data_IF_418026462702
#
_entry.id   IF_418026462702
#
_cell.length_a   1.000
_cell.length_b   1.000
_cell.length_c   1.000
_cell.angle_alpha   90.00
_cell.angle_beta   90.00
_cell.angle_gamma   90.00
#
_symmetry.space_group_name_H-M   'P 1'
#
loop_
_entity.id
_entity.type
_entity.pdbx_description
1 polymer ?
#
# COMPACT_ATOMS: atom_id res chain seq x y z
N UNK A 1 -15.71 20.42 21.33
CA UNK A 1 -15.36 19.72 20.25
C UNK A 1 -16.50 19.62 19.01
N UNK A 2 -16.28 20.05 17.35
CA UNK A 2 -17.02 20.08 17.05
C UNK A 2 -17.98 18.68 17.08
N UNK A 3 -19.03 17.90 16.69
CA UNK A 3 -19.29 16.95 16.14
C UNK A 3 -19.51 16.16 14.66
N UNK A 4 -18.29 15.33 14.50
CA UNK A 4 -18.17 14.46 13.14
C UNK A 4 -17.26 15.14 12.43
N UNK A 5 -15.80 15.67 12.68
CA UNK A 5 -14.29 15.19 12.24
C UNK A 5 -14.31 13.61 12.94
N UNK A 6 -14.17 12.78 11.96
CA UNK A 6 -13.34 11.32 11.79
C UNK A 6 -12.17 11.52 11.99
N UNK A 7 -11.37 10.91 13.09
CA UNK A 7 -10.08 10.89 13.03
C UNK A 7 -9.67 10.35 11.82
N UNK A 8 -8.43 11.21 11.40
CA UNK A 8 -7.67 10.59 10.72
C UNK A 8 -6.61 9.52 10.88
N UNK A 9 -7.16 8.17 11.00
CA UNK A 9 -6.73 6.96 11.70
C UNK A 9 -4.95 6.71 10.93
N UNK A 10 -5.08 7.25 10.08
CA UNK A 10 -3.75 6.73 9.21
C UNK A 10 -2.81 8.57 9.75
N UNK A 11 -3.23 9.38 9.84
CA UNK A 11 -2.17 10.29 10.08
C UNK A 11 -1.71 9.30 11.84
N UNK A 12 -2.87 9.45 12.69
CA UNK A 12 -2.42 9.24 13.64
C UNK A 12 -1.53 7.57 14.48
N UNK A 13 -1.81 7.08 13.09
CA UNK A 13 -0.90 5.62 13.39
C UNK A 13 0.25 5.54 12.40
N UNK A 14 0.34 6.48 11.17
CA UNK A 14 1.33 6.90 11.15
C UNK A 14 2.32 8.00 10.90
N UNK A 15 1.77 9.13 11.58
CA UNK A 15 2.60 10.10 12.00
C UNK A 15 3.02 10.66 12.93
N UNK A 16 1.41 10.57 14.29
CA UNK A 16 1.88 10.87 15.31
C UNK A 16 2.53 10.12 16.07
N UNK A 17 2.38 8.41 16.03
CA UNK A 17 3.13 7.36 16.57
C UNK A 17 3.20 6.21 16.10
N UNK A 18 4.24 6.77 14.52
CA UNK A 18 4.92 5.52 13.66
C UNK A 18 5.61 4.68 13.65
N UNK A 19 5.97 4.90 15.32
CA UNK A 19 6.64 3.93 15.63
C UNK A 19 6.51 1.92 16.53
N UNK A 20 4.83 2.65 16.56
CA UNK A 20 3.69 1.06 17.58
C UNK A 20 3.80 0.43 16.13
N UNK A 21 3.93 0.75 14.96
CA UNK A 21 3.53 -0.23 13.42
C UNK A 21 4.65 -0.57 12.67
N UNK A 22 5.89 0.01 12.98
CA UNK A 22 7.04 -0.06 12.70
C UNK A 22 7.40 -1.16 12.28
N UNK A 23 7.52 -2.11 13.44
CA UNK A 23 7.90 -3.68 13.66
C UNK A 23 7.66 -4.41 12.91
N UNK A 24 6.36 -4.16 12.35
CA UNK A 24 5.72 -5.15 11.25
C UNK A 24 6.07 -4.36 9.82
N UNK A 25 5.79 -3.06 9.78
CA UNK A 25 6.84 -2.69 8.30
C UNK A 25 7.74 -3.32 8.15
N UNK A 26 8.83 -3.22 9.53
CA UNK A 26 9.90 -4.18 8.71
C UNK A 26 10.29 -5.28 8.97
N UNK A 27 9.28 -6.17 9.96
CA UNK A 27 9.46 -7.95 9.38
C UNK A 27 8.88 -8.27 7.81
N UNK A 28 8.27 -7.33 7.42
CA UNK A 28 7.64 -7.53 5.87
C UNK A 28 8.97 -7.50 4.65
N UNK A 29 10.15 -7.32 4.93
CA UNK A 29 11.52 -7.07 4.40
C UNK A 29 12.06 -7.97 3.57
N UNK A 30 11.75 -9.25 4.35
CA UNK A 30 12.40 -10.82 3.25
C UNK A 30 11.07 -10.88 2.54
N UNK A 31 9.56 -10.96 2.90
CA UNK A 31 8.58 -11.21 1.91
C UNK A 31 8.96 -10.39 0.71
N UNK A 32 9.03 -8.99 0.46
CA UNK A 32 9.27 -7.76 -0.52
C UNK A 32 10.21 -8.71 -1.49
N UNK A 33 10.93 -9.86 -1.23
CA UNK A 33 11.77 -10.10 -2.37
C UNK A 33 11.49 -11.44 -3.20
N UNK A 34 10.34 -11.62 -2.55
CA UNK A 34 9.05 -12.56 -3.40
C UNK A 34 8.15 -11.56 -3.90
N UNK A 35 8.06 -10.60 -3.16
CA UNK A 35 6.66 -9.85 -4.55
C UNK A 35 7.23 -8.82 -5.29
N UNK A 36 8.29 -8.66 -5.34
CA UNK A 36 9.29 -8.24 -6.02
C UNK A 36 8.87 -9.34 -7.55
N UNK A 37 9.63 -10.01 -7.18
CA UNK A 37 9.67 -11.16 -8.44
C UNK A 37 8.59 -11.14 -9.00
N UNK A 38 7.54 -11.80 -8.08
CA UNK A 38 6.40 -11.71 -8.94
C UNK A 38 5.94 -10.49 -9.66
N UNK A 39 5.71 -9.07 -8.90
CA UNK A 39 6.02 -8.12 -9.93
C UNK A 39 6.65 -7.77 -11.10
N UNK A 40 7.98 -8.42 -11.13
CA UNK A 40 8.58 -8.54 -12.66
C UNK A 40 8.12 -9.65 -13.49
N UNK A 41 7.25 -10.71 -13.28
CA UNK A 41 6.20 -11.03 -13.88
C UNK A 41 5.32 -10.65 -14.78
N UNK A 42 4.91 -9.92 -14.01
CA UNK A 42 3.67 -8.68 -14.40
C UNK A 42 4.40 -7.74 -15.52
N UNK A 43 5.49 -7.53 -15.18
CA UNK A 43 6.06 -6.36 -16.01
C UNK A 43 6.37 -6.59 -17.04
N UNK A 44 7.35 -8.15 -17.22
CA UNK A 44 7.30 -8.69 -17.88
C UNK A 44 6.18 -9.16 -19.06
N UNK A 45 5.25 -9.69 -18.84
CA UNK A 45 3.96 -9.34 -19.40
C UNK A 45 3.47 -8.26 -19.97
N UNK A 46 3.62 -7.40 -19.50
CA UNK A 46 3.25 -5.68 -19.90
C UNK A 46 4.20 -5.22 -20.45
N UNK A 47 5.01 -6.17 -20.69
CA UNK A 47 6.53 -4.90 -21.62
C UNK A 47 7.27 -4.21 -21.28
N UNK A 48 6.79 -3.68 -19.60
CA UNK A 48 7.94 -2.76 -19.21
C UNK A 48 9.19 -3.21 -18.75
N UNK A 49 10.11 -2.02 -19.80
CA UNK A 49 11.52 -1.97 -19.95
C UNK A 49 12.39 -2.09 -18.70
N UNK A 50 13.44 -2.59 -19.02
CA UNK A 50 14.23 -3.10 -17.88
C UNK A 50 14.65 -0.80 -17.70
N UNK A 51 14.87 -0.64 -16.60
CA UNK A 51 15.43 0.49 -16.38
C UNK A 51 13.90 1.66 -16.16
N UNK A 52 12.82 1.22 -15.98
CA UNK A 52 11.80 2.19 -15.83
C UNK A 52 11.72 2.81 -14.66
N UNK A 53 10.98 3.93 -14.86
CA UNK A 53 10.58 4.70 -14.17
C UNK A 53 9.07 4.26 -13.06
N UNK A 54 9.41 3.81 -11.99
CA UNK A 54 8.22 3.17 -11.11
C UNK A 54 8.16 4.53 -9.85
N UNK A 55 6.78 4.63 -9.53
CA UNK A 55 6.26 5.58 -8.40
C UNK A 55 5.46 4.42 -7.89
N UNK A 56 6.16 4.14 -6.11
CA UNK A 56 5.78 3.43 -4.86
C UNK A 56 5.11 4.54 -3.92
N UNK A 57 3.58 4.57 -3.96
CA UNK A 57 2.36 5.27 -3.32
C UNK A 57 2.25 4.59 -1.77
N UNK A 58 2.24 5.26 -1.15
CA UNK A 58 2.45 4.83 0.68
C UNK A 58 3.59 3.78 0.48
N UNK A 59 4.60 4.05 0.26
CA UNK A 59 6.14 3.27 0.12
C UNK A 59 6.49 2.90 1.54
N UNK A 60 6.10 3.37 2.74
CA UNK A 60 6.56 3.14 3.54
C UNK A 60 7.96 3.19 3.99
N UNK A 61 8.17 1.97 4.86
CA UNK A 61 9.68 1.52 5.15
C UNK A 61 11.04 1.19 3.61
N UNK A 62 10.05 1.27 2.34
CA UNK A 62 11.02 1.01 1.18
C UNK A 62 11.34 0.07 0.81
N UNK A 63 10.16 -1.09 1.36
CA UNK A 63 10.41 -2.62 0.98
C UNK A 63 10.37 -2.99 -0.62
N UNK A 64 9.25 -2.65 -1.18
CA UNK A 64 9.04 -2.46 -2.86
C UNK A 64 9.80 -2.20 -3.46
N UNK A 65 9.95 -0.96 -3.10
CA UNK A 65 11.42 0.27 -3.53
C UNK A 65 12.31 -0.07 -3.75
N UNK A 66 12.89 -0.65 -2.53
CA UNK A 66 14.84 -0.91 -2.22
C UNK A 66 14.77 -2.13 -3.74
N UNK A 67 13.79 -3.06 -3.36
CA UNK A 67 14.09 -4.60 -4.15
C UNK A 67 13.79 -4.22 -5.90
N UNK A 68 12.57 -3.49 -6.08
CA UNK A 68 12.44 -2.84 -7.64
C UNK A 68 14.14 -2.36 -8.08
N UNK A 69 14.69 -1.39 -7.13
CA UNK A 69 15.96 -0.79 -7.27
C UNK A 69 17.10 -1.55 -7.73
N UNK A 70 16.80 -2.44 -6.80
CA UNK A 70 18.12 -3.80 -7.04
C UNK A 70 18.01 -4.44 -8.24
N UNK A 71 16.81 -4.44 -8.56
CA UNK A 71 15.95 -5.35 -9.84
C UNK A 71 16.61 -4.37 -11.15
N UNK A 72 17.00 -2.96 -11.28
CA UNK A 72 17.53 -2.05 -12.45
C UNK A 72 16.91 -1.16 -12.49
N UNK A 73 15.38 -1.03 -11.49
CA UNK A 73 14.35 0.03 -12.17
C UNK A 73 15.09 1.60 -11.25
N UNK A 74 14.14 2.37 -11.51
CA UNK A 74 14.23 3.74 -10.93
C UNK A 74 13.08 4.14 -10.35
N UNK A 75 13.48 3.91 -9.20
CA UNK A 75 11.81 4.20 -8.01
C UNK A 75 12.12 5.52 -7.34
N UNK A 76 11.34 5.76 -7.62
CA UNK A 76 10.09 7.61 -6.26
C UNK A 76 9.25 6.84 -5.71
N UNK A 77 9.66 6.22 -4.19
CA UNK A 77 8.70 6.25 -3.26
C UNK A 77 8.11 7.56 -2.96
N UNK A 78 7.13 7.84 -2.26
CA UNK A 78 6.24 8.51 -1.19
C UNK A 78 5.53 7.75 -0.12
N UNK A 79 6.00 8.53 1.05
CA UNK A 79 4.68 8.08 2.32
C UNK A 79 4.31 9.93 2.69
N UNK A 80 4.11 9.54 4.03
CA UNK A 80 3.76 10.13 4.79
C UNK A 80 4.66 10.72 6.16
N UNK A 81 4.97 9.50 6.43
CA UNK A 81 5.91 9.09 7.51
C UNK A 81 7.32 9.48 7.24
N UNK A 82 7.26 10.49 7.81
CA UNK A 82 9.06 10.94 7.67
C UNK A 82 9.89 9.75 8.73
N UNK A 83 9.23 8.94 9.62
CA UNK A 83 9.91 8.06 10.09
C UNK A 83 10.15 6.48 8.95
N UNK A 84 9.32 6.16 8.85
CA UNK A 84 9.71 5.30 7.45
C UNK A 84 10.36 5.71 5.95
N UNK A 85 10.01 7.05 5.67
CA UNK A 85 11.52 7.32 4.91
C UNK A 85 12.74 7.28 5.17
N UNK A 86 12.96 7.68 6.51
CA UNK A 86 14.24 7.40 6.93
C UNK A 86 14.71 6.07 7.28
N UNK A 87 13.97 4.75 7.19
CA UNK A 87 14.19 3.48 7.18
C UNK A 87 14.44 3.19 5.62
N UNK A 88 13.69 3.74 4.96
CA UNK A 88 13.57 3.71 3.68
C UNK A 88 15.49 3.70 3.09
N UNK A 89 15.66 5.15 3.31
CA UNK A 89 17.01 6.08 2.90
C UNK A 89 17.91 5.47 3.13
N UNK A 90 17.85 4.73 4.83
CA UNK A 90 18.85 3.94 5.44
C UNK A 90 19.10 2.42 4.56
N UNK A 91 18.20 1.67 4.12
CA UNK A 91 17.91 1.02 3.70
C UNK A 91 18.70 0.71 1.95
N UNK A 92 18.53 1.93 1.52
CA UNK A 92 18.66 2.44 0.26
C UNK A 92 20.20 2.47 0.32
N UNK A 93 20.39 3.21 1.30
CA UNK A 93 22.30 3.07 1.43
C UNK A 93 22.88 1.89 1.86
N UNK A 94 22.09 1.13 2.95
CA UNK A 94 22.74 -0.28 3.22
C UNK A 94 22.76 -1.12 1.67
N UNK A 95 21.75 -0.89 0.99
CA UNK A 95 21.67 -2.31 -0.04
C UNK A 95 22.01 -1.36 -1.32
N UNK A 96 23.25 -0.32 -1.55
CA UNK A 96 23.37 0.64 -2.11
C UNK A 96 22.84 0.87 -3.82
N UNK A 97 21.86 1.21 -3.55
CA UNK A 97 20.82 1.45 -4.56
C UNK A 97 20.11 3.18 -4.40
N UNK A 98 21.24 3.95 -4.01
CA UNK A 98 20.92 5.26 -2.97
C UNK A 98 20.40 5.98 -4.98
N UNK A 99 21.36 5.45 -5.92
CA UNK A 99 21.48 5.99 -7.40
C UNK A 99 20.30 5.86 -8.12
N UNK A 100 19.52 4.57 -7.68
CA UNK A 100 18.06 4.36 -8.40
C UNK A 100 17.17 4.69 -7.67
N UNK A 101 16.66 5.36 -6.26
CA UNK A 101 15.67 5.75 -4.89
C UNK A 101 15.45 6.97 -5.06
N UNK A 102 14.55 7.65 -4.60
CA UNK A 102 14.18 9.14 -4.24
C UNK A 102 13.33 8.57 -3.46
N UNK A 103 12.79 9.72 -2.12
CA UNK A 103 12.15 9.60 -1.59
C UNK A 103 11.71 10.68 -0.76
N UNK A 104 10.35 11.08 -1.35
CA UNK A 104 9.74 12.18 -0.56
C UNK A 104 8.75 11.89 0.52
N UNK A 105 8.50 12.78 1.05
CA UNK A 105 7.26 13.35 2.11
C UNK A 105 6.05 13.68 1.68
N UNK A 106 4.84 12.80 1.44
CA UNK A 106 3.96 13.67 1.04
C UNK A 106 2.69 12.84 1.02
N UNK A 107 1.36 13.03 1.16
CA UNK A 107 0.43 12.28 0.63
C UNK A 107 0.44 11.73 -0.50
N UNK A 108 -0.40 10.40 -0.84
CA UNK A 108 -0.49 10.22 -1.97
C UNK A 108 -1.53 10.56 -2.55
N UNK A 109 -2.73 10.94 -1.76
CA UNK A 109 -3.49 11.89 -3.20
C UNK A 109 -3.69 12.91 -3.64
N UNK A 110 -2.63 13.11 -3.03
CA UNK A 110 -1.93 15.03 -3.79
C UNK A 110 -0.42 14.70 -4.17
N UNK A 111 0.10 13.46 -4.86
CA UNK A 111 1.24 12.85 -5.11
C UNK A 111 1.58 13.09 -6.26
N UNK A 112 0.68 13.34 -7.28
CA UNK A 112 0.26 13.47 -8.62
C UNK A 112 1.36 15.50 -8.82
N UNK A 113 0.15 15.81 -8.21
CA UNK A 113 0.39 17.36 -8.36
C UNK A 113 1.74 17.98 -7.76
N UNK A 114 2.07 17.34 -6.63
CA UNK A 114 3.79 17.61 -5.83
C UNK A 114 4.68 16.97 -6.84
N UNK A 115 4.61 15.84 -7.09
CA UNK A 115 5.76 15.36 -8.09
C UNK A 115 5.98 16.12 -9.28
N UNK A 116 4.94 16.71 -10.09
CA UNK A 116 4.34 17.28 -11.37
C UNK A 116 5.33 18.60 -10.79
N UNK A 117 5.15 19.10 -9.77
CA UNK A 117 5.71 20.67 -9.41
C UNK A 117 7.37 20.16 -9.16
N UNK A 118 7.82 18.93 -8.74
CA UNK A 118 8.94 18.91 -8.33
C UNK A 118 10.25 18.28 -9.98
N UNK A 119 9.43 18.50 -11.11
CA UNK A 119 9.65 17.72 -12.46
C UNK A 119 9.53 15.99 -12.46
N UNK A 120 9.26 15.91 -11.11
CA UNK A 120 9.07 14.18 -11.22
C UNK A 120 7.65 13.51 -12.46
N UNK A 121 8.11 13.27 -13.59
CA UNK A 121 7.06 12.94 -14.75
C UNK A 121 7.45 11.97 -15.41
N UNK A 122 6.19 11.19 -16.15
CA UNK A 122 6.48 10.02 -16.85
C UNK A 122 7.07 9.10 -16.30
N UNK A 123 5.86 8.26 -15.42
CA UNK A 123 6.07 7.15 -14.89
C UNK A 123 5.51 5.58 -15.83
N UNK A 124 6.70 4.67 -15.84
CA UNK A 124 6.14 3.98 -16.76
C UNK A 124 5.15 2.74 -15.52
N UNK A 125 5.46 2.84 -14.81
CA UNK A 125 4.58 1.96 -13.72
C UNK A 125 4.52 2.54 -12.29
N UNK A 126 3.37 2.76 -12.12
CA UNK A 126 2.85 3.07 -10.71
C UNK A 126 2.10 2.31 -9.85
N UNK A 127 2.89 1.92 -8.46
CA UNK A 127 2.16 0.93 -7.84
C UNK A 127 1.65 1.49 -6.65
N UNK A 128 -0.03 0.76 -5.82
CA UNK A 128 -0.18 1.49 -4.95
C UNK A 128 -0.58 -0.20 -4.08
N UNK A 129 0.86 -0.58 -3.22
CA UNK A 129 0.84 -1.91 -3.15
C UNK A 129 1.00 -2.12 -1.60
N UNK A 130 0.85 -2.78 -0.76
CA UNK A 130 0.48 -3.35 0.49
C UNK A 130 -1.06 -2.28 1.24
N UNK A 131 -1.95 -2.66 0.67
CA UNK A 131 -3.39 -2.21 1.16
C UNK A 131 -3.41 -1.05 1.23
N UNK A 132 -2.91 -0.04 0.46
CA UNK A 132 -2.72 1.86 0.59
C UNK A 132 -4.63 2.17 0.03
N UNK A 133 -5.08 1.24 -0.88
CA UNK A 133 -6.39 1.78 -1.46
C UNK A 133 -7.59 1.46 -0.01
N UNK A 134 -8.16 2.76 -0.74
CA UNK A 134 -9.50 2.61 0.55
C UNK A 134 -9.60 3.36 1.93
N UNK A 135 -8.25 3.94 2.49
CA UNK A 135 -7.95 4.38 3.41
C UNK A 135 -9.55 5.58 3.80
N UNK A 136 -10.22 6.21 2.34
CA UNK A 136 -10.85 7.18 3.45
C UNK A 136 -12.10 7.29 1.94
N UNK A 137 -12.02 5.95 1.25
CA UNK A 137 -13.22 5.88 0.66
C UNK A 137 -13.14 5.43 -1.31
N UNK A 138 -14.55 5.31 -1.68
CA UNK A 138 -14.10 5.08 -3.26
C UNK A 138 -14.07 6.55 -4.09
N UNK A 139 -14.58 7.74 -3.55
CA UNK A 139 -14.70 8.66 -4.44
C UNK A 139 -12.52 9.46 -4.49
N UNK A 140 -12.55 9.79 -3.06
CA UNK A 140 -11.09 9.96 -3.14
C UNK A 140 -10.43 9.12 -3.72
N UNK A 141 -10.30 7.29 -3.91
CA UNK A 141 -9.67 6.47 -4.20
C UNK A 141 -9.85 6.99 -5.83
N UNK A 142 -10.96 6.79 -6.32
CA UNK A 142 -11.03 7.47 -7.86
C UNK A 142 -10.58 8.68 -8.01
N UNK A 143 -10.62 9.66 -7.60
CA UNK A 143 -9.97 11.14 -7.49
C UNK A 143 -8.03 10.90 -7.79
N UNK A 144 -7.78 9.84 -6.53
CA UNK A 144 -6.47 9.82 -6.27
C UNK A 144 -5.87 9.16 -8.22
N UNK A 145 -6.10 7.99 -7.92
CA UNK A 145 -5.94 7.37 -9.08
C UNK A 145 -6.17 7.87 -10.62
N UNK A 146 -7.44 8.83 -11.19
CA UNK A 146 -7.09 9.72 -11.97
C UNK A 146 -6.42 10.47 -12.44
N UNK A 147 -6.24 11.34 -11.08
CA UNK A 147 -4.91 12.30 -10.80
C UNK A 147 -3.56 11.55 -11.33
N UNK A 148 -3.14 10.68 -11.16
CA UNK A 148 -2.41 10.05 -11.31
C UNK A 148 -1.66 9.40 -13.25
N UNK A 149 -2.93 9.60 -14.00
CA UNK A 149 -2.84 10.00 -15.53
C UNK A 149 -2.09 10.98 -15.79
N UNK A 150 -1.85 12.28 -14.80
CA UNK A 150 -0.82 13.17 -15.16
C UNK A 150 0.13 12.95 -14.84
N UNK A 151 0.58 12.00 -14.23
CA UNK A 151 2.31 11.80 -14.48
C UNK A 151 2.53 10.80 -14.84
N UNK A 152 1.89 9.88 -15.55
CA UNK A 152 2.14 8.63 -16.05
C UNK A 152 2.21 9.14 -17.66
N UNK A 153 3.88 7.98 -18.09
CA UNK A 153 3.75 7.69 -19.26
C UNK A 153 2.59 6.99 -20.19
N UNK A 154 2.91 7.35 -21.32
CA UNK A 154 1.74 6.54 -22.42
C UNK A 154 2.07 4.89 -22.23
N UNK A 155 1.08 4.29 -22.31
CA UNK A 155 1.35 2.98 -21.59
C UNK A 155 1.81 2.57 -20.51
N UNK A 156 1.59 3.56 -19.44
CA UNK A 156 1.87 3.40 -18.37
C UNK A 156 1.11 2.30 -17.48
N UNK A 157 1.67 1.52 -17.06
CA UNK A 157 0.95 -0.07 -15.94
C UNK A 157 0.16 1.03 -14.56
N UNK A 158 -0.77 0.81 -14.26
CA UNK A 158 -1.04 0.70 -12.32
C UNK A 158 -1.19 -0.71 -12.15
N UNK A 159 -0.68 -0.96 -11.12
CA UNK A 159 -0.82 -2.08 -10.12
C UNK A 159 -1.33 -1.81 -8.65
N UNK A 160 -2.56 -2.29 -8.61
CA UNK A 160 -3.36 -1.68 -7.15
C UNK A 160 -3.13 -3.38 -6.40
N UNK A 161 -2.61 -3.74 -5.59
CA UNK A 161 -2.54 -4.51 -4.57
C UNK A 161 -3.13 -4.19 -2.98
N UNK A 162 -4.54 -5.20 -2.83
CA UNK A 162 -5.25 -4.72 -1.32
C UNK A 162 -5.87 -6.31 -1.14
N UNK A 163 -6.13 -6.25 0.32
CA UNK A 163 -7.09 -7.16 0.95
C UNK A 163 -8.12 -7.06 -0.54
N UNK A 164 -8.41 -8.81 -0.62
CA UNK A 164 -9.91 -9.04 -1.04
C UNK A 164 -11.08 -9.11 -0.19
N UNK A 165 -11.87 -7.96 -0.62
CA UNK A 165 -12.99 -8.63 0.32
C UNK A 165 -13.50 -10.18 0.69
N UNK A 166 -14.07 -10.63 -1.09
CA UNK A 166 -14.15 -11.65 -0.74
C UNK A 166 -14.13 -12.66 0.13
N UNK A 167 -12.32 -12.73 0.22
CA UNK A 167 -11.82 -13.63 0.82
C UNK A 167 -11.69 -13.09 2.55
N UNK A 168 -12.17 -11.90 2.81
CA UNK A 168 -12.81 -11.33 4.30
C UNK A 168 -14.05 -11.82 4.55
N UNK A 169 -14.53 -11.89 3.80
CA UNK A 169 -16.35 -12.61 4.20
C UNK A 169 -16.36 -13.57 3.92
N UNK A 170 -15.87 -14.50 3.58
CA UNK A 170 -15.54 -15.82 4.02
C UNK A 170 -14.91 -16.31 4.72
N UNK A 171 -13.50 -15.73 4.90
CA UNK A 171 -13.11 -15.95 5.91
C UNK A 171 -12.72 -15.29 7.01
N UNK A 172 -14.08 -14.41 8.11
CA UNK A 172 -13.84 -13.16 9.00
C UNK A 172 -13.66 -14.07 9.86
N UNK A 173 -12.54 -13.33 10.70
CA UNK A 173 -12.10 -13.57 11.71
C UNK A 173 -12.26 -12.20 12.76
N UNK A 174 -13.21 -12.19 13.72
CA UNK A 174 -13.51 -11.01 14.47
C UNK A 174 -11.94 -10.48 15.19
N UNK A 175 -11.57 -11.06 16.03
CA UNK A 175 -10.47 -10.48 16.42
C UNK A 175 -9.04 -11.25 16.11
N UNK A 176 -8.23 -10.37 16.04
CA UNK A 176 -6.62 -11.02 16.15
C UNK A 176 -5.90 -10.57 16.89
N UNK A 177 -4.60 -11.28 17.78
CA UNK A 177 -3.65 -11.00 18.56
C UNK A 177 -2.23 -11.67 17.67
N UNK A 178 -1.52 -10.30 17.62
CA UNK A 178 0.11 -10.81 17.21
C UNK A 178 0.76 -9.97 18.23
N UNK A 179 1.92 -10.39 18.11
CA UNK A 179 3.18 -10.12 19.22
C UNK A 179 4.63 -9.82 18.73
N UNK A 180 5.28 -9.04 18.02
CA UNK A 180 6.19 -8.51 17.53
C UNK A 180 7.34 -7.26 18.46
N UNK A 181 8.63 -7.77 18.36
CA UNK A 181 9.60 -6.75 19.19
C UNK A 181 8.90 -6.44 20.57
N UNK A 182 8.07 -7.06 21.03
CA UNK A 182 7.50 -6.61 23.10
C UNK A 182 6.50 -5.66 22.31
N UNK A 183 5.59 -5.93 21.08
CA UNK A 183 4.41 -5.21 21.12
C UNK A 183 3.67 -5.89 20.34
N UNK A 184 2.65 -5.79 21.55
CA UNK A 184 1.28 -6.71 21.24
C UNK A 184 0.16 -5.86 20.53
N UNK A 185 -0.28 -6.65 19.00
CA UNK A 185 -1.30 -5.73 18.61
C UNK A 185 -2.28 -6.47 18.37
N UNK A 186 -3.57 -6.00 18.57
CA UNK A 186 -4.83 -6.73 19.09
C UNK A 186 -6.18 -5.87 18.25
N UNK A 187 -6.57 -6.56 17.54
CA UNK A 187 -7.29 -6.05 16.57
C UNK A 187 -8.69 -6.63 16.58
N UNK A 188 -9.79 -5.69 16.67
CA UNK A 188 -11.38 -6.20 16.62
C UNK A 188 -11.98 -5.59 15.30
N UNK A 189 -12.81 -6.36 15.07
CA UNK A 189 -12.80 -5.72 13.59
C UNK A 189 -14.12 -6.15 12.94
N UNK A 190 -14.87 -5.26 12.51
CA UNK A 190 -16.65 -5.36 12.25
C UNK A 190 -16.46 -5.27 10.46
N UNK A 191 -17.00 -5.96 9.51
CA UNK A 191 -17.62 -5.80 8.00
C UNK A 191 -18.56 -4.96 7.91
N UNK A 192 -18.91 -4.30 7.85
CA UNK A 192 -20.11 -3.44 7.11
C UNK A 192 -20.54 -3.95 5.48
N UNK A 193 -21.32 -4.63 5.30
CA UNK A 193 -21.41 -5.09 4.07
C UNK A 193 -22.33 -4.63 3.05
N UNK A 194 -23.21 -3.21 3.72
CA UNK A 194 -23.75 -2.03 2.64
C UNK A 194 -22.76 -1.30 2.11
N UNK A 195 -21.92 -0.99 3.09
CA UNK A 195 -20.51 0.05 2.67
C UNK A 195 -19.81 -0.17 1.92
N UNK A 196 -19.37 -1.67 2.31
CA UNK A 196 -18.06 -2.34 2.51
C UNK A 196 -16.94 -1.90 2.82
N UNK A 197 -17.10 -1.21 4.06
CA UNK A 197 -16.43 -0.90 5.35
C UNK A 197 -15.92 -1.63 6.42
N UNK A 198 -14.53 -2.25 6.44
CA UNK A 198 -13.83 -2.71 6.98
C UNK A 198 -13.83 -1.63 8.47
N UNK A 199 -14.48 -1.86 9.75
CA UNK A 199 -14.23 -1.09 10.75
C UNK A 199 -13.70 -1.51 11.85
N UNK A 200 -12.46 -1.17 11.82
CA UNK A 200 -11.52 -1.96 13.54
C UNK A 200 -11.03 -1.01 14.49
N UNK A 201 -10.82 -1.41 15.65
CA UNK A 201 -10.31 -0.96 16.42
C UNK A 201 -8.97 -2.09 16.78
N UNK A 202 -8.02 -1.18 16.49
CA UNK A 202 -6.58 -1.54 17.02
C UNK A 202 -6.14 -1.17 18.06
N UNK A 203 -5.66 -1.94 18.67
CA UNK A 203 -5.09 -1.65 20.30
C UNK A 203 -3.40 -2.29 20.35
N UNK A 204 -3.03 -1.10 21.01
CA UNK A 204 -0.83 -1.37 20.61
C UNK A 204 -0.80 -1.33 22.04
N UNK A 205 -0.05 -2.55 23.00
CA UNK A 205 0.05 -2.60 24.38
C UNK A 205 1.66 -3.49 23.96
N UNK A 206 2.16 -2.40 25.15
CA UNK A 206 3.92 -3.13 25.43
C UNK A 206 4.03 -4.03 26.37
N UNK A 207 4.46 -5.08 25.93
CA UNK A 207 4.17 -6.60 26.71
C UNK A 207 5.95 -6.80 27.37
N UNK A 208 6.11 -7.06 28.27
CA UNK A 208 7.01 -7.60 28.80
C UNK A 208 6.25 -8.57 30.31
N UNK A 209 7.13 -9.55 30.86
CA UNK A 209 6.95 -10.56 31.54
C UNK A 209 5.86 -10.31 32.49
N UNK A 210 6.27 -9.22 32.90
CA UNK A 210 5.34 -8.35 34.30
C UNK A 210 4.48 -7.45 34.30
N UNK A 211 4.04 -6.84 33.08
CA UNK A 211 3.54 -5.46 32.96
C UNK A 211 3.00 -5.60 30.89
N UNK A 212 1.65 -5.44 31.42
CA UNK A 212 1.16 -5.43 29.97
C UNK A 212 0.22 -3.87 29.82
N UNK A 213 0.91 -3.04 28.94
CA UNK A 213 0.96 -1.64 29.76
C UNK A 213 -0.26 -0.85 27.75
N UNK A 214 -1.45 -0.50 28.02
CA UNK A 214 -2.11 -0.05 26.45
C UNK A 214 -1.04 1.33 25.72
N UNK A 215 -0.57 1.31 25.14
CA UNK A 215 0.57 3.12 24.45
C UNK A 215 -0.52 3.49 23.74
N UNK A 216 -1.37 2.69 22.30
CA UNK A 216 -2.10 3.23 21.43
C UNK A 216 -3.59 2.64 21.51
N UNK A 217 -4.48 3.31 21.09
CA UNK A 217 -5.87 2.75 20.47
C UNK A 217 -5.93 3.66 19.67
N UNK A 218 -6.32 3.36 17.85
CA UNK A 218 -7.03 3.86 16.95
C UNK A 218 -8.30 2.93 16.30
N UNK A 219 -9.26 3.68 15.99
CA UNK A 219 -9.98 3.37 15.02
C UNK A 219 -9.54 3.45 13.66
N UNK A 220 -9.38 2.19 13.30
CA UNK A 220 -9.25 1.99 11.60
C UNK A 220 -10.11 2.09 10.65
N UNK A 221 -10.46 2.43 10.05
CA UNK A 221 -11.40 2.60 8.97
C UNK A 221 -10.83 2.42 8.01
N UNK A 222 -11.30 1.07 6.47
CA UNK A 222 -11.16 1.48 5.29
C UNK A 222 -12.09 0.44 4.42
N UNK A 223 -12.86 1.33 3.01
CA UNK A 223 -13.09 0.20 2.39
C UNK A 223 -12.40 -0.68 1.49
N UNK A 224 -13.08 -2.14 1.91
CA UNK A 224 -12.42 -3.26 1.11
C UNK A 224 -13.31 -3.57 -0.07
N UNK A 225 -12.30 -3.45 -1.53
CA UNK A 225 -12.85 -4.16 -2.45
C UNK A 225 -12.86 -5.80 -2.97
N UNK A 226 -14.63 -5.73 -3.35
CA UNK A 226 -13.95 -6.83 -4.30
C UNK A 226 -13.38 -6.56 -5.49
N UNK A 227 -13.35 -7.73 -6.51
CA UNK A 227 -12.55 -7.89 -7.68
C UNK A 227 -13.52 -6.67 -8.81
N UNK A 228 -14.95 -7.12 -8.61
CA UNK A 228 -15.72 -6.50 -9.50
C UNK A 228 -15.25 -4.69 -9.48
N UNK A 229 -15.57 -4.42 -8.13
CA UNK A 229 -15.65 -3.18 -7.27
C UNK A 229 -14.48 -2.53 -7.82
N UNK A 230 -13.10 -2.93 -7.65
CA UNK A 230 -12.05 -2.32 -7.75
C UNK A 230 -11.49 -2.30 -9.20
N UNK A 231 -11.94 -3.06 -10.35
CA UNK A 231 -11.96 -3.15 -11.56
C UNK A 231 -13.03 -1.90 -12.45
N UNK A 232 -14.00 -2.04 -11.98
CA UNK A 232 -14.90 -0.44 -12.06
C UNK A 232 -13.95 0.68 -11.78
N UNK A 233 -13.87 0.91 -10.53
CA UNK A 233 -13.10 2.09 -9.85
C UNK A 233 -11.88 2.35 -10.68
N UNK A 234 -11.07 1.58 -11.55
CA UNK A 234 -9.85 1.86 -12.35
C UNK A 234 -10.48 2.31 -13.65
N UNK A 235 -11.54 1.72 -14.12
CA UNK A 235 -11.68 2.39 -15.14
C UNK A 235 -12.46 3.49 -15.05
N UNK A 236 -13.13 4.04 -14.11
CA UNK A 236 -13.88 5.24 -13.86
C UNK A 236 -13.09 6.42 -13.74
N UNK A 237 -11.74 6.19 -13.38
CA UNK A 237 -10.60 6.83 -13.05
C UNK A 237 -9.24 6.82 -14.06
N UNK A 238 -9.86 6.33 -15.34
CA UNK A 238 -9.43 5.97 -16.85
C UNK A 238 -8.10 5.19 -17.03
N UNK A 239 -8.31 4.44 -16.04
CA UNK A 239 -7.72 3.02 -16.43
C UNK A 239 -7.86 1.79 -16.55
N UNK A 240 -7.42 1.62 -18.36
CA UNK A 240 -7.97 0.33 -18.86
C UNK A 240 -7.72 -0.89 -17.94
N UNK A 241 -8.79 -1.34 -16.96
CA UNK A 241 -8.30 -2.65 -16.31
C UNK A 241 -7.63 -3.81 -18.11
N UNK A 242 -6.68 -4.20 -17.25
CA UNK A 242 -5.71 -5.21 -17.97
C UNK A 242 -5.54 -6.66 -17.56
N UNK A 243 -5.82 -7.00 -16.47
CA UNK A 243 -5.54 -8.35 -15.78
C UNK A 243 -6.03 -7.56 -14.17
N UNK A 244 -5.94 -9.19 -13.65
CA UNK A 244 -6.24 -9.64 -11.96
C UNK A 244 -5.12 -10.58 -11.76
N UNK A 245 -4.76 -11.08 -10.31
CA UNK A 245 -4.26 -11.90 -9.85
C UNK A 245 -3.89 -12.18 -8.84
N UNK A 246 -4.67 -13.43 -8.41
CA UNK A 246 -4.12 -13.48 -6.79
C UNK A 246 -2.99 -13.82 -5.96
N UNK A 247 -2.50 -14.51 -6.65
CA UNK A 247 -0.71 -14.62 -6.74
C UNK A 247 0.03 -14.37 -7.89
N UNK A 248 0.83 -13.91 -7.62
CA UNK A 248 1.73 -13.24 -8.88
C UNK A 248 2.80 -13.72 -9.30
N UNK A 249 3.43 -14.49 -8.40
CA UNK A 249 4.48 -15.50 -9.41
C UNK A 249 3.90 -16.39 -10.11
N UNK A 250 2.99 -16.79 -9.89
CA UNK A 250 2.24 -17.93 -11.03
C UNK A 250 1.13 -17.25 -11.81
N UNK A 251 0.66 -16.06 -11.77
CA UNK A 251 -0.40 -14.59 -12.11
C UNK A 251 -2.04 -15.81 -12.26
N UNK A 252 -1.47 -16.33 -11.41
CA UNK A 252 -2.99 -17.04 -10.57
C UNK A 252 -4.19 -16.42 -10.48
N UNK A 253 -5.61 -16.65 -11.22
CA UNK A 253 -6.72 -15.79 -11.00
C UNK A 253 -6.67 -15.64 -9.59
N UNK A 254 -7.84 -14.52 -9.10
CA UNK A 254 -8.15 -14.22 -8.18
C UNK A 254 -9.30 -15.18 -7.57
N UNK A 255 -9.41 -15.93 -6.55
CA UNK A 255 -10.28 -16.65 -6.01
C UNK A 255 -10.60 -15.67 -4.78
N UNK A 256 -11.96 -16.70 -3.99
CA UNK A 256 -12.49 -16.29 -2.71
C UNK A 256 -11.28 -17.08 -1.77
N UNK A 257 -10.42 -17.50 -1.60
CA UNK A 257 -9.24 -18.46 -1.40
C UNK A 257 -8.00 -17.41 -1.46
N UNK A 258 -7.82 -16.12 -2.01
CA UNK A 258 -6.85 -15.05 -2.20
C UNK A 258 -7.45 -14.01 -1.18
N UNK A 259 -6.61 -14.23 0.10
CA UNK A 259 -6.29 -13.19 0.67
C UNK A 259 -5.50 -11.70 0.09
N UNK A 260 -4.49 -11.62 -0.78
CA UNK A 260 -4.12 -10.58 -1.37
C UNK A 260 -5.11 -10.66 -3.08
N UNK A 261 -5.67 -9.32 -3.71
CA UNK A 261 -5.42 -9.73 -4.87
C UNK A 261 -4.92 -8.42 -5.79
N UNK A 262 -3.99 -8.73 -6.59
CA UNK A 262 -3.26 -7.67 -7.67
C UNK A 262 -4.23 -7.16 -8.85
N UNK A 263 -4.54 -6.01 -9.01
CA UNK A 263 -5.49 -5.51 -10.37
C UNK A 263 -4.37 -4.88 -10.86
N UNK A 264 -4.27 -4.54 -12.52
CA UNK A 264 -3.89 -4.26 -13.27
C UNK A 264 -4.67 -3.05 -14.04
N UNK A 265 -3.97 -1.94 -14.48
CA UNK A 265 -4.67 -1.40 -15.02
C UNK A 265 -3.24 -0.39 -16.17
N UNK A 266 -4.18 -0.15 -17.21
CA UNK A 266 -3.03 0.68 -18.36
C UNK A 266 -3.68 1.66 -18.74
N UNK A 267 -2.85 2.84 -19.14
CA UNK A 267 -3.33 4.19 -19.19
C UNK A 267 -3.08 3.77 -20.73
#
# INVERSE_FOLDING_TARGET
>A
MKPGMKTDWAQVLFVDHPEVFLPWMKSMREQAKVDVRGLRTVFEKFRVHNEARILDLACGVGRISINLAKAGYHVVGVDISLLYLDFAKKWSEQDRVTNRTRFYEMDMRYASRQLGRKGEKKFDVILNYGTAIGYRGENEDAETLADLLGIASPHAVLVVETVNRDYLVKHFEQESVSMLEGIEWQVFRRLNLESSFMENTWRFYRKNRRVRRLILKVPVSHRVYSLHELKHLLNNAGWRYAGSYGTLGKLSPVTTDSFHMTVIGQK
#
